data_IF_811805077454
#
_entry.id   IF_811805077454
#
_cell.length_a   1.000
_cell.length_b   1.000
_cell.length_c   1.000
_cell.angle_alpha   90.00
_cell.angle_beta   90.00
_cell.angle_gamma   90.00
#
_symmetry.space_group_name_H-M   'P 1'
#
loop_
_entity.id
_entity.type
_entity.pdbx_description
1 polymer ?
#
# COMPACT_ATOMS: atom_id res chain seq x y z
N UNK A 1 11.75 -2.02 -23.09
CA UNK A 1 12.88 -2.00 -22.09
C UNK A 1 13.03 -2.99 -21.21
N UNK A 2 14.21 -3.04 -20.58
CA UNK A 2 14.92 -4.32 -19.71
C UNK A 2 14.92 -3.45 -18.80
N UNK A 3 14.41 -4.32 -17.31
CA UNK A 3 14.79 -3.72 -15.57
C UNK A 3 15.60 -5.05 -14.76
N UNK A 4 15.87 -6.21 -15.31
CA UNK A 4 16.72 -7.23 -15.33
C UNK A 4 17.85 -7.89 -16.48
N UNK A 5 17.98 -7.44 -17.86
CA UNK A 5 18.38 -7.91 -18.38
C UNK A 5 17.37 -8.70 -19.69
N UNK A 6 16.47 -9.01 -19.46
CA UNK A 6 15.19 -9.17 -19.64
C UNK A 6 14.39 -8.28 -20.67
N UNK A 7 13.75 -9.03 -21.64
CA UNK A 7 12.28 -7.91 -22.41
C UNK A 7 11.42 -8.22 -21.23
N UNK A 8 11.04 -6.78 -21.15
CA UNK A 8 9.93 -6.08 -20.14
C UNK A 8 8.74 -6.86 -20.81
N UNK A 9 8.06 -7.77 -20.57
CA UNK A 9 6.68 -8.36 -20.78
C UNK A 9 5.22 -7.78 -20.03
N UNK A 10 4.66 -6.97 -20.83
CA UNK A 10 3.66 -6.14 -20.46
C UNK A 10 2.93 -6.86 -19.01
N UNK A 11 2.75 -8.04 -19.04
CA UNK A 11 1.95 -8.51 -18.07
C UNK A 11 2.79 -8.57 -16.50
N UNK A 12 4.16 -8.47 -16.83
CA UNK A 12 5.14 -8.47 -15.62
C UNK A 12 5.65 -6.96 -15.30
N UNK A 13 5.10 -5.63 -15.96
CA UNK A 13 5.38 -4.50 -15.83
C UNK A 13 4.74 -4.58 -14.25
N UNK A 14 5.22 -3.88 -13.17
CA UNK A 14 5.39 -3.16 -12.29
C UNK A 14 5.49 -1.87 -11.56
N UNK A 15 5.00 -1.12 -10.85
CA UNK A 15 5.14 0.29 -10.55
C UNK A 15 7.11 0.65 -10.55
N UNK A 16 7.58 -0.17 -10.65
CA UNK A 16 8.77 0.08 -10.33
C UNK A 16 9.63 0.19 -11.49
N UNK A 17 9.30 -0.48 -12.72
CA UNK A 17 9.31 -0.62 -13.73
C UNK A 17 9.05 0.99 -14.83
N UNK A 18 7.61 1.36 -14.26
CA UNK A 18 6.94 1.90 -15.00
C UNK A 18 7.86 3.35 -14.21
N UNK A 19 7.82 3.56 -12.74
CA UNK A 19 8.73 4.79 -12.40
C UNK A 19 10.03 4.79 -12.88
N UNK A 20 10.84 3.43 -13.25
CA UNK A 20 12.32 3.26 -13.67
C UNK A 20 12.75 3.91 -15.19
N UNK A 21 11.49 3.35 -15.92
CA UNK A 21 11.39 3.71 -17.12
C UNK A 21 10.84 4.72 -17.80
N UNK A 22 9.80 4.99 -17.19
CA UNK A 22 9.20 6.54 -17.74
C UNK A 22 9.16 7.39 -17.09
N UNK A 23 8.71 7.47 -15.39
CA UNK A 23 8.23 8.87 -14.72
C UNK A 23 9.85 9.52 -14.50
N UNK A 24 10.36 8.77 -13.87
CA UNK A 24 11.86 9.37 -13.60
C UNK A 24 12.48 10.22 -14.71
N UNK A 25 12.80 9.37 -15.98
CA UNK A 25 13.38 10.63 -16.84
C UNK A 25 12.40 11.82 -17.01
N UNK A 26 10.56 11.39 -17.32
CA UNK A 26 9.52 12.69 -17.91
C UNK A 26 9.59 13.36 -16.91
N UNK A 27 9.97 13.56 -15.57
CA UNK A 27 10.06 14.24 -14.17
C UNK A 27 10.97 14.68 -14.47
N UNK A 28 12.15 14.65 -14.51
CA UNK A 28 13.38 15.03 -14.54
C UNK A 28 13.46 16.77 -14.89
N UNK A 29 14.14 17.53 -14.25
CA UNK A 29 14.44 18.99 -14.56
C UNK A 29 14.50 18.97 -16.09
N UNK A 30 13.98 20.16 -17.13
CA UNK A 30 14.31 19.98 -17.91
C UNK A 30 15.81 20.87 -18.40
N UNK A 31 15.81 21.32 -17.36
CA UNK A 31 17.68 21.75 -17.51
C UNK A 31 19.18 20.54 -17.32
N UNK A 32 18.21 19.67 -17.06
CA UNK A 32 19.06 18.49 -16.59
C UNK A 32 19.57 18.06 -15.16
N UNK A 33 20.15 17.55 -15.03
CA UNK A 33 20.99 16.96 -13.52
C UNK A 33 22.28 17.29 -13.71
N UNK A 34 23.03 17.76 -12.19
CA UNK A 34 24.57 18.32 -12.14
C UNK A 34 24.55 16.80 -11.53
N UNK A 35 25.96 15.83 -11.68
CA UNK A 35 26.61 15.19 -11.05
C UNK A 35 27.91 15.60 -10.77
N UNK A 36 28.07 15.72 -9.13
CA UNK A 36 29.76 16.12 -9.27
C UNK A 36 30.51 14.74 -8.57
N UNK A 37 31.86 14.75 -9.56
CA UNK A 37 32.84 13.37 -9.43
C UNK A 37 33.84 14.05 -8.41
N UNK A 38 34.03 13.54 -7.35
CA UNK A 38 35.20 13.82 -6.72
C UNK A 38 36.47 13.15 -6.97
N UNK A 39 36.63 12.65 -7.95
CA UNK A 39 37.73 12.32 -8.66
C UNK A 39 38.17 12.37 -10.30
N UNK A 40 38.72 12.72 -11.04
CA UNK A 40 39.17 12.86 -12.37
C UNK A 40 38.60 11.32 -12.98
N UNK A 41 37.99 11.21 -13.82
CA UNK A 41 37.95 9.58 -14.60
C UNK A 41 38.85 9.71 -15.46
N UNK A 42 39.63 8.24 -15.85
CA UNK A 42 41.11 8.62 -16.23
C UNK A 42 40.55 8.67 -17.72
N UNK A 43 39.54 8.61 -18.53
CA UNK A 43 39.38 8.99 -19.84
C UNK A 43 37.77 10.63 -19.92
N UNK A 44 38.49 11.21 -20.44
CA UNK A 44 37.80 12.73 -20.28
C UNK A 44 36.70 12.36 -20.72
N UNK A 45 35.10 12.75 -20.17
CA UNK A 45 33.83 13.08 -20.76
C UNK A 45 33.54 13.84 -22.12
N UNK A 46 32.51 13.19 -22.89
CA UNK A 46 32.67 14.05 -23.68
C UNK A 46 30.79 14.43 -24.17
N UNK A 47 30.67 15.71 -24.68
CA UNK A 47 29.16 15.80 -24.60
C UNK A 47 28.75 14.92 -25.64
N UNK A 48 27.64 14.21 -25.50
CA UNK A 48 26.27 13.53 -25.87
C UNK A 48 27.02 11.93 -25.73
N UNK A 49 27.96 11.83 -25.27
CA UNK A 49 28.26 10.15 -24.35
C UNK A 49 27.13 9.90 -23.76
N UNK A 50 26.97 8.40 -23.72
CA UNK A 50 26.54 8.21 -22.96
C UNK A 50 26.94 7.60 -21.24
N UNK A 51 26.18 8.26 -20.21
CA UNK A 51 26.49 7.87 -19.07
C UNK A 51 25.89 6.62 -18.40
N UNK A 52 26.71 5.61 -17.22
CA UNK A 52 25.90 4.21 -17.02
C UNK A 52 25.85 4.60 -15.56
N UNK A 53 25.55 4.17 -14.65
CA UNK A 53 25.68 4.08 -13.40
C UNK A 53 25.06 2.65 -12.78
N UNK A 54 26.27 1.79 -12.47
CA UNK A 54 25.74 0.35 -11.93
C UNK A 54 25.71 0.29 -10.42
N UNK A 55 25.47 -0.76 -9.97
CA UNK A 55 25.76 -1.94 -8.73
C UNK A 55 26.55 -2.67 -9.24
N UNK A 56 27.41 -3.43 -8.12
CA UNK A 56 27.64 -4.34 -7.92
C UNK A 56 26.97 -6.03 -8.09
N UNK A 57 25.65 -6.02 -8.24
CA UNK A 57 24.29 -6.21 -8.55
C UNK A 57 24.58 -6.09 -10.02
N UNK A 58 24.87 -6.64 -10.85
CA UNK A 58 25.20 -6.40 -12.76
C UNK A 58 23.89 -7.21 -12.82
N UNK A 59 23.07 -7.34 -12.88
CA UNK A 59 21.14 -7.38 -13.50
C UNK A 59 20.82 -6.26 -13.87
N UNK A 60 21.34 -5.05 -13.69
CA UNK A 60 21.45 -4.14 -15.06
C UNK A 60 21.91 -2.45 -14.35
N UNK A 61 21.91 -1.24 -15.34
CA UNK A 61 22.36 -0.21 -14.72
C UNK A 61 21.03 0.63 -13.62
N UNK A 62 21.72 1.14 -12.72
CA UNK A 62 20.66 2.23 -12.10
C UNK A 62 20.42 3.72 -12.76
N UNK A 63 21.11 3.82 -13.69
CA UNK A 63 20.73 4.67 -14.35
C UNK A 63 21.61 5.09 -15.87
N UNK A 64 20.65 5.61 -16.69
CA UNK A 64 21.51 6.10 -18.23
C UNK A 64 21.06 7.51 -18.32
N UNK A 65 22.18 8.53 -18.68
CA UNK A 65 22.31 9.67 -19.23
C UNK A 65 22.60 9.98 -20.09
N UNK A 66 22.51 11.38 -20.98
CA UNK A 66 23.61 11.32 -21.95
C UNK A 66 24.08 12.89 -21.54
N UNK A 67 25.50 13.21 -21.54
CA UNK A 67 26.22 14.34 -21.05
C UNK A 67 25.65 15.14 -21.80
N UNK A 68 25.43 16.46 -21.16
CA UNK A 68 25.15 17.57 -22.10
C UNK A 68 26.24 18.73 -21.94
N UNK A 69 26.75 18.59 -20.79
CA UNK A 69 27.70 19.44 -20.29
C UNK A 69 28.87 19.18 -19.32
N UNK A 70 30.61 19.75 -19.99
CA UNK A 70 31.28 19.09 -18.55
C UNK A 70 31.73 20.52 -18.31
N UNK A 71 32.22 20.63 -17.10
CA UNK A 71 32.54 22.03 -16.23
C UNK A 71 34.02 21.30 -15.10
N UNK A 72 35.13 21.46 -15.85
CA UNK A 72 36.07 21.66 -14.74
C UNK A 72 35.66 22.76 -12.85
N UNK A 73 36.12 22.13 -12.14
CA UNK A 73 36.06 23.12 -11.18
C UNK A 73 37.06 22.83 -10.06
N UNK A 74 37.94 23.69 -9.74
CA UNK A 74 39.23 23.76 -9.31
C UNK A 74 39.08 24.81 -7.71
N UNK A 75 38.19 24.87 -7.51
CA UNK A 75 37.95 25.62 -6.56
C UNK A 75 38.92 25.46 -4.99
N UNK A 76 39.24 24.20 -5.22
CA UNK A 76 39.95 24.23 -3.68
C UNK A 76 41.16 22.97 -3.93
N UNK A 77 41.67 22.88 -5.55
CA UNK A 77 43.07 22.86 -4.89
C UNK A 77 42.78 21.01 -5.65
N UNK A 78 41.37 20.28 -5.32
CA UNK A 78 41.38 18.88 -5.68
C UNK A 78 40.77 18.84 -7.16
N UNK A 79 40.56 18.14 -7.81
CA UNK A 79 39.99 18.23 -9.27
C UNK A 79 38.59 17.52 -8.96
N UNK A 80 37.95 18.48 -9.18
CA UNK A 80 36.10 17.87 -8.94
C UNK A 80 35.85 18.40 -10.79
N UNK A 81 34.91 17.61 -10.99
CA UNK A 81 34.26 17.56 -12.41
C UNK A 81 32.79 17.46 -12.48
N UNK A 82 31.75 18.61 -12.64
CA UNK A 82 30.60 18.60 -12.60
C UNK A 82 30.28 18.65 -14.57
N UNK A 83 29.33 17.21 -14.15
CA UNK A 83 28.38 16.95 -15.21
C UNK A 83 27.36 17.15 -14.90
N UNK A 84 26.84 18.13 -16.40
CA UNK A 84 25.16 18.39 -16.70
C UNK A 84 24.95 16.92 -17.43
N UNK A 85 23.59 16.51 -17.22
CA UNK A 85 23.47 15.07 -17.88
C UNK A 85 21.86 15.51 -17.73
N UNK A 86 21.47 14.55 -19.19
CA UNK A 86 20.20 14.17 -19.65
C UNK A 86 19.42 13.05 -19.22
N UNK A 87 18.69 13.03 -17.97
CA UNK A 87 18.82 11.73 -17.61
C UNK A 87 17.59 10.84 -18.75
N UNK A 88 18.11 9.74 -19.41
CA UNK A 88 17.27 8.33 -19.89
C UNK A 88 16.85 7.24 -19.46
N UNK A 89 16.97 7.19 -18.11
CA UNK A 89 16.63 6.42 -17.44
C UNK A 89 17.17 6.12 -15.92
N UNK A 90 16.38 5.58 -15.16
CA UNK A 90 16.47 5.57 -13.43
C UNK A 90 16.71 6.54 -13.05
N UNK A 91 17.70 6.52 -12.20
CA UNK A 91 18.12 7.68 -11.08
C UNK A 91 19.14 7.79 -10.87
N UNK A 92 20.39 8.69 -10.59
CA UNK A 92 21.64 8.63 -10.09
C UNK A 92 21.07 8.91 -8.52
N UNK A 93 22.32 7.81 -8.28
CA UNK A 93 22.52 7.85 -6.49
C UNK A 93 23.72 8.64 -6.37
N UNK A 94 24.25 9.70 -5.06
CA UNK A 94 25.29 10.14 -4.38
C UNK A 94 25.71 9.28 -3.49
N UNK A 95 27.04 9.16 -3.57
CA UNK A 95 28.19 8.91 -2.26
C UNK A 95 28.40 7.34 -2.46
N UNK A 96 29.54 6.76 -1.48
CA UNK A 96 29.87 5.48 -1.01
C UNK A 96 28.50 4.84 -1.09
N UNK A 97 27.60 4.24 -1.29
CA UNK A 97 26.71 3.40 -1.08
C UNK A 97 27.25 1.95 -0.83
N UNK A 98 26.60 1.19 -0.45
CA UNK A 98 27.07 -0.46 0.06
C UNK A 98 25.58 -1.29 -0.59
N UNK A 99 25.96 -1.57 -1.85
CA UNK A 99 26.95 -2.04 -2.73
C UNK A 99 27.93 -1.33 -3.30
N UNK A 100 29.19 -0.92 -3.47
CA UNK A 100 29.37 0.01 -3.94
C UNK A 100 29.05 0.35 -5.44
N UNK A 101 28.66 1.74 -5.81
CA UNK A 101 28.21 1.92 -7.49
C UNK A 101 29.27 2.48 -7.85
N UNK A 102 29.35 2.37 -9.56
CA UNK A 102 30.35 2.57 -10.45
C UNK A 102 29.81 3.51 -11.40
N UNK A 103 30.09 4.37 -11.72
CA UNK A 103 30.03 5.44 -12.98
C UNK A 103 30.79 4.77 -14.05
N UNK A 104 29.96 4.41 -15.34
CA UNK A 104 31.10 3.80 -16.80
C UNK A 104 30.48 5.15 -17.64
N UNK A 105 31.51 4.84 -18.60
CA UNK A 105 31.37 6.17 -19.60
C UNK A 105 31.64 4.86 -21.05
N UNK A 106 30.81 5.47 -22.01
CA UNK A 106 31.01 4.12 -23.44
C UNK A 106 32.10 4.62 -23.36
N UNK A 107 32.72 3.63 -23.52
CA UNK A 107 34.01 3.35 -24.37
C UNK A 107 35.39 3.53 -23.37
N UNK A 108 34.41 3.84 -22.23
CA UNK A 108 35.62 4.08 -21.13
C UNK A 108 35.63 3.28 -19.80
N UNK A 109 36.84 4.31 -18.85
CA UNK A 109 37.21 3.47 -17.58
C UNK A 109 35.89 3.87 -16.41
N UNK A 110 35.49 2.60 -15.37
CA UNK A 110 34.56 3.39 -14.51
C UNK A 110 35.38 3.74 -13.42
N UNK A 111 34.81 5.31 -13.12
CA UNK A 111 34.91 5.80 -11.80
C UNK A 111 33.92 5.69 -10.25
N UNK A 112 34.51 6.35 -9.65
CA UNK A 112 33.27 6.31 -8.54
C UNK A 112 31.93 6.62 -8.60
N UNK A 113 31.04 6.60 -7.57
CA UNK A 113 30.02 7.05 -7.76
C UNK A 113 29.91 9.04 -7.86
N UNK A 114 29.00 9.35 -8.45
CA UNK A 114 28.89 11.02 -7.69
C UNK A 114 29.02 11.10 -6.69
N UNK A 115 29.50 12.20 -5.96
CA UNK A 115 29.68 12.75 -4.34
C UNK A 115 28.45 13.16 -4.34
N UNK A 116 27.72 13.80 -5.32
CA UNK A 116 26.51 15.02 -5.39
C UNK A 116 25.83 14.53 -6.65
N UNK A 117 24.53 14.82 -6.44
CA UNK A 117 23.31 14.33 -7.59
C UNK A 117 22.29 16.34 -7.01
N UNK A 118 22.84 17.23 -8.39
CA UNK A 118 21.54 18.52 -8.36
C UNK A 118 20.69 18.19 -9.02
N UNK A 119 19.32 18.52 -8.81
CA UNK A 119 18.59 18.71 -9.35
C UNK A 119 18.33 20.20 -9.15
N UNK A 120 19.03 21.06 -10.83
CA UNK A 120 18.58 22.54 -10.89
C UNK A 120 17.39 22.73 -11.07
N UNK A 121 16.24 23.28 -10.61
CA UNK A 121 15.06 23.39 -10.53
C UNK A 121 14.22 22.68 -10.07
N UNK A 122 12.90 23.07 -10.23
CA UNK A 122 11.88 21.84 -9.31
C UNK A 122 11.25 21.09 -10.52
N UNK A 123 11.97 19.80 -9.24
CA UNK A 123 11.37 18.31 -10.07
C UNK A 123 10.22 18.28 -9.87
N UNK A 124 9.35 17.66 -10.96
CA UNK A 124 8.15 17.75 -10.80
C UNK A 124 7.54 15.95 -10.47
N UNK A 125 6.11 16.32 -9.94
CA UNK A 125 5.53 14.89 -9.88
C UNK A 125 5.18 14.44 -11.09
N UNK A 126 4.90 13.02 -11.40
CA UNK A 126 4.27 12.26 -11.92
C UNK A 126 2.65 12.88 -12.29
N UNK A 127 1.94 13.21 -11.42
CA UNK A 127 0.79 14.28 -10.80
C UNK A 127 0.54 15.47 -12.12
N UNK A 128 2.18 15.94 -11.20
CA UNK A 128 1.63 17.63 -11.84
C UNK A 128 2.17 17.44 -13.65
N UNK A 129 3.36 16.45 -14.11
CA UNK A 129 3.34 16.78 -15.30
C UNK A 129 2.33 16.16 -16.35
N UNK A 130 1.32 15.45 -15.59
CA UNK A 130 -0.35 15.41 -16.05
C UNK A 130 -0.96 16.50 -15.91
N UNK A 131 -0.99 16.93 -14.82
CA UNK A 131 -2.32 18.33 -14.95
C UNK A 131 -1.08 18.77 -13.22
N UNK A 132 -1.37 20.38 -13.94
CA UNK A 132 -1.24 21.16 -12.84
C UNK A 132 -2.26 21.62 -11.65
N UNK A 133 -3.18 21.70 -12.24
CA UNK A 133 -4.74 21.93 -11.45
C UNK A 133 -4.66 20.67 -10.22
N UNK A 134 -4.80 21.50 -8.70
CA UNK A 134 -4.77 20.71 -7.67
C UNK A 134 -5.73 19.84 -7.50
N UNK A 135 -6.04 18.79 -6.90
CA UNK A 135 -7.09 18.01 -6.68
C UNK A 135 -6.40 16.83 -5.40
N UNK A 136 -8.20 17.42 -4.58
CA UNK A 136 -7.98 16.79 -3.58
C UNK A 136 -8.10 15.00 -4.21
N UNK A 137 -7.39 14.11 -3.21
CA UNK A 137 -7.91 12.63 -3.60
C UNK A 137 -9.48 12.16 -3.16
N UNK A 138 -10.27 11.52 -3.62
CA UNK A 138 -11.52 11.21 -3.82
C UNK A 138 -11.04 9.70 -2.60
N UNK A 139 -9.95 8.77 -3.09
CA UNK A 139 -9.29 8.10 -2.29
C UNK A 139 -7.95 7.49 -1.83
N UNK A 140 -7.40 7.37 -1.41
CA UNK A 140 -6.04 6.68 -0.85
C UNK A 140 -6.26 5.24 -1.71
N UNK A 141 -4.74 5.24 -1.98
CA UNK A 141 -4.08 3.33 -2.65
C UNK A 141 -3.03 3.17 -1.53
N UNK A 142 -3.16 1.98 -0.95
CA UNK A 142 -2.26 1.61 -0.24
C UNK A 142 -1.98 0.08 -1.17
N UNK A 143 -0.38 0.53 -1.83
CA UNK A 143 -0.32 -0.69 -2.51
C UNK A 143 0.97 -1.36 -2.39
N UNK A 144 1.73 -2.59 -2.98
CA UNK A 144 2.98 -2.99 -2.90
C UNK A 144 3.64 -2.27 -4.11
N UNK A 145 4.48 -1.35 -4.84
CA UNK A 145 4.85 -1.33 -6.25
C UNK A 145 5.84 -2.20 -6.97
N UNK A 146 5.73 -3.70 -6.25
CA UNK A 146 6.16 -4.48 -7.20
C UNK A 146 4.84 -5.61 -8.03
N UNK A 147 3.85 -5.13 -7.59
CA UNK A 147 2.72 -5.82 -8.17
C UNK A 147 2.35 -5.36 -9.95
N UNK A 148 1.84 -6.05 -10.30
CA UNK A 148 1.49 -5.42 -12.14
C UNK A 148 0.65 -4.43 -11.70
N UNK A 149 1.44 -3.58 -12.92
CA UNK A 149 0.78 -2.42 -12.97
C UNK A 149 -0.64 -2.25 -13.97
N UNK A 150 -1.08 -3.25 -14.16
CA UNK A 150 -1.75 -3.68 -15.13
C UNK A 150 -3.16 -4.41 -14.02
N UNK A 151 -2.67 -5.01 -13.19
CA UNK A 151 -3.79 -5.57 -12.30
C UNK A 151 -3.88 -4.60 -11.51
N UNK A 152 -3.02 -3.54 -11.14
CA UNK A 152 -3.63 -2.26 -10.16
C UNK A 152 -4.35 -1.50 -11.25
N UNK A 153 -4.28 -1.03 -12.37
CA UNK A 153 -4.98 -0.36 -12.67
C UNK A 153 -6.99 -0.86 -13.00
N UNK A 154 -6.50 -2.57 -13.03
CA UNK A 154 -7.68 -2.84 -13.45
C UNK A 154 -8.89 -2.89 -12.03
N UNK A 155 -8.39 -3.24 -10.49
CA UNK A 155 -8.12 -2.87 -8.86
C UNK A 155 -8.93 -1.66 -9.32
N UNK A 156 -8.58 -0.42 -9.18
CA UNK A 156 -8.85 1.14 -9.96
C UNK A 156 -10.09 1.28 -10.18
N UNK A 157 -9.84 0.67 -11.61
CA UNK A 157 -11.36 0.59 -12.72
C UNK A 157 -12.61 -0.03 -11.97
N UNK A 158 -12.43 -1.33 -11.55
CA UNK A 158 -13.60 -2.13 -10.80
C UNK A 158 -14.15 -1.23 -9.66
N UNK A 159 -13.03 -0.73 -8.81
CA UNK A 159 -13.46 -0.25 -7.82
C UNK A 159 -14.18 1.19 -8.24
N UNK A 160 -13.41 2.27 -9.09
CA UNK A 160 -14.47 3.52 -9.41
C UNK A 160 -15.96 3.04 -10.06
N UNK A 161 -15.84 1.99 -10.74
CA UNK A 161 -17.25 1.70 -11.21
C UNK A 161 -17.75 1.25 -10.01
N UNK A 162 -17.66 0.38 -9.08
CA UNK A 162 -18.77 0.14 -7.91
C UNK A 162 -19.30 0.68 -7.28
N UNK A 163 -17.97 1.83 -7.00
CA UNK A 163 -18.51 3.06 -6.28
C UNK A 163 -19.74 3.84 -7.25
N UNK A 164 -18.91 3.75 -8.45
CA UNK A 164 -20.23 5.07 -9.02
C UNK A 164 -19.03 5.88 -9.21
N UNK A 165 -18.10 6.21 -9.08
CA UNK A 165 -16.84 7.05 -9.50
C UNK A 165 -16.19 7.39 -10.56
N UNK A 166 -16.87 6.74 -11.51
CA UNK A 166 -16.10 6.82 -12.71
C UNK A 166 -15.88 8.45 -13.47
N UNK A 167 -16.93 9.29 -13.08
CA UNK A 167 -16.15 10.65 -13.41
C UNK A 167 -15.64 11.48 -12.55
N UNK A 168 -15.79 10.99 -11.68
CA UNK A 168 -14.96 11.70 -10.48
C UNK A 168 -13.85 11.11 -9.22
N UNK A 169 -13.17 9.71 -9.96
CA UNK A 169 -12.11 9.07 -9.70
C UNK A 169 -11.11 9.13 -9.56
N UNK A 170 -10.76 10.40 -8.50
CA UNK A 170 -9.30 10.46 -7.79
C UNK A 170 -8.37 9.91 -6.63
N UNK A 171 -7.48 9.08 -7.54
CA UNK A 171 -6.55 8.03 -6.08
C UNK A 171 -5.30 8.81 -5.99
N UNK A 172 -4.81 8.68 -4.74
CA UNK A 172 -3.79 9.09 -4.23
C UNK A 172 -3.23 7.91 -4.52
N UNK A 173 -1.71 8.10 -5.03
CA UNK A 173 -0.98 6.91 -5.77
C UNK A 173 0.58 7.55 -5.29
N UNK A 174 1.38 7.15 -4.00
CA UNK A 174 2.55 7.84 -4.11
C UNK A 174 3.45 7.66 -4.87
N UNK A 175 3.74 6.73 -5.45
CA UNK A 175 4.90 6.65 -6.65
C UNK A 175 4.50 7.87 -7.91
N UNK A 176 3.03 8.44 -7.70
CA UNK A 176 2.59 9.43 -8.96
C UNK A 176 2.66 10.53 -8.52
N UNK A 177 2.14 10.44 -7.28
CA UNK A 177 1.80 12.24 -6.06
C UNK A 177 3.77 12.87 -5.83
N UNK A 178 3.89 11.82 -5.41
CA UNK A 178 4.93 12.47 -4.59
C UNK A 178 6.64 12.71 -5.99
N UNK A 179 7.23 13.55 -5.39
CA UNK A 179 8.67 14.08 -6.48
C UNK A 179 9.49 13.08 -6.31
N UNK A 180 9.83 12.06 -7.24
CA UNK A 180 10.71 11.26 -6.83
C UNK A 180 11.88 11.21 -7.10
N UNK A 181 12.13 12.66 -7.20
CA UNK A 181 13.99 13.08 -7.74
C UNK A 181 14.18 13.26 -6.40
N UNK A 182 13.28 13.84 -5.59
CA UNK A 182 13.43 14.88 -3.68
C UNK A 182 12.62 13.91 -3.22
N UNK A 183 12.46 12.65 -2.88
CA UNK A 183 11.94 11.74 -2.40
C UNK A 183 12.19 11.99 -0.64
N UNK A 184 13.60 12.37 -0.52
CA UNK A 184 13.90 12.19 0.79
C UNK A 184 13.47 13.82 1.43
N UNK A 185 12.97 15.04 0.32
CA UNK A 185 12.37 15.56 1.18
C UNK A 185 10.95 15.77 1.22
N UNK A 186 10.22 15.11 0.74
CA UNK A 186 9.05 15.01 0.67
C UNK A 186 8.35 13.75 1.98
N UNK A 187 9.55 12.96 2.34
CA UNK A 187 9.48 11.72 3.48
C UNK A 187 10.61 12.53 4.41
N UNK A 188 9.71 13.58 5.73
CA UNK A 188 10.14 14.08 6.88
C UNK A 188 10.23 13.08 6.97
N UNK A 189 11.10 13.31 8.26
CA UNK A 189 11.31 12.74 9.83
C UNK A 189 10.19 12.91 10.65
N UNK A 190 9.43 13.42 10.77
CA UNK A 190 7.77 13.70 11.13
C UNK A 190 6.56 12.63 10.15
N UNK A 191 6.61 11.94 9.56
CA UNK A 191 5.72 11.28 9.02
C UNK A 191 4.51 11.86 8.98
N UNK A 192 4.02 12.42 10.00
CA UNK A 192 2.76 13.48 10.39
C UNK A 192 2.58 14.38 9.35
N UNK A 193 3.62 15.31 9.03
CA UNK A 193 3.94 16.36 8.22
C UNK A 193 4.19 16.28 6.55
N UNK A 194 3.80 14.95 6.21
CA UNK A 194 4.22 14.47 4.87
C UNK A 194 3.19 14.94 3.84
N UNK A 195 3.26 14.97 2.84
CA UNK A 195 2.49 15.26 1.67
C UNK A 195 1.44 13.85 0.94
N UNK A 196 1.74 12.77 1.70
CA UNK A 196 1.43 11.50 1.62
C UNK A 196 0.07 11.37 2.88
N UNK A 197 0.86 11.61 4.28
CA UNK A 197 -0.20 11.91 5.58
C UNK A 197 -1.84 12.74 5.14
N UNK A 198 -1.08 14.14 4.62
CA UNK A 198 -2.03 14.99 4.69
C UNK A 198 -3.37 14.57 3.40
N UNK A 199 -2.25 13.57 2.39
CA UNK A 199 -4.23 13.06 1.29
C UNK A 199 -4.47 12.44 1.89
N UNK A 200 -3.95 11.35 3.13
CA UNK A 200 -4.58 9.86 3.50
C UNK A 200 -5.92 10.90 4.69
N UNK A 201 -5.38 11.84 5.42
CA UNK A 201 -6.68 12.20 5.92
C UNK A 201 -7.58 13.36 5.03
N UNK A 202 -7.37 13.68 4.18
CA UNK A 202 -8.54 14.15 3.17
C UNK A 202 -9.08 13.21 2.69
N UNK A 203 -8.67 11.95 2.49
CA UNK A 203 -9.55 10.90 1.63
C UNK A 203 -10.81 10.57 2.63
N UNK A 204 -11.66 10.31 1.34
CA UNK A 204 -13.01 9.78 2.16
C UNK A 204 -12.96 8.04 2.52
N UNK A 205 -11.82 7.21 1.79
CA UNK A 205 -11.52 5.73 1.96
C UNK A 205 -9.95 5.60 1.86
N UNK A 206 -9.60 4.09 2.17
CA UNK A 206 -8.30 3.56 1.77
C UNK A 206 -9.27 2.50 0.44
N UNK A 207 -8.41 2.60 -0.41
CA UNK A 207 -8.23 1.59 -1.05
C UNK A 207 -7.24 0.28 -1.05
N UNK A 208 -6.88 -0.60 -0.60
CA UNK A 208 -5.76 -1.60 -0.40
C UNK A 208 -6.15 -2.35 -0.98
N UNK A 209 -4.96 -2.72 -2.18
CA UNK A 209 -4.90 -3.39 -3.47
C UNK A 209 -3.70 -4.35 -2.97
N UNK A 210 -4.16 -5.80 -3.33
CA UNK A 210 -4.14 -7.29 -2.77
C UNK A 210 -3.55 -7.86 -3.61
N UNK A 211 -1.52 -7.93 -4.11
CA UNK A 211 -1.35 -8.87 -4.88
C UNK A 211 -1.60 -10.21 -4.64
N UNK A 212 -1.22 -11.83 -5.21
CA UNK A 212 -1.73 -12.44 -4.86
C UNK A 212 -1.03 -13.29 -3.52
N UNK A 213 -0.38 -12.72 -3.01
CA UNK A 213 0.97 -12.74 -2.02
C UNK A 213 0.51 -12.24 -0.39
N UNK A 214 -0.42 -11.09 -0.49
CA UNK A 214 -0.93 -10.25 0.19
C UNK A 214 0.28 -9.43 0.82
N UNK A 215 1.10 -9.04 0.01
CA UNK A 215 2.42 -8.26 0.42
C UNK A 215 2.27 -6.82 0.97
N UNK A 216 1.29 -6.49 0.75
CA UNK A 216 0.97 -5.15 1.86
C UNK A 216 0.97 -5.04 3.13
N UNK A 217 0.36 -6.24 3.75
CA UNK A 217 0.62 -6.61 4.78
C UNK A 217 2.21 -6.65 5.46
N UNK A 218 3.04 -6.60 4.88
CA UNK A 218 4.18 -7.27 5.02
C UNK A 218 5.33 -5.90 5.19
N UNK A 219 4.56 -4.63 4.69
CA UNK A 219 5.12 -3.31 4.10
C UNK A 219 4.88 -2.28 5.07
N UNK A 220 5.30 -1.88 5.82
CA UNK A 220 5.47 -0.61 7.33
C UNK A 220 5.09 0.36 6.61
N UNK A 221 5.34 0.81 5.61
CA UNK A 221 4.27 1.90 4.87
C UNK A 221 2.79 1.83 4.71
N UNK A 222 2.22 0.34 4.28
CA UNK A 222 1.08 -0.35 3.68
C UNK A 222 0.62 0.11 5.37
N UNK A 223 1.56 -0.91 5.73
CA UNK A 223 0.88 -0.49 7.47
C UNK A 223 0.50 0.26 8.22
N UNK A 224 1.63 1.51 8.03
CA UNK A 224 0.89 3.18 8.50
C UNK A 224 -0.19 3.64 7.88
N UNK A 225 -0.44 3.23 6.46
CA UNK A 225 -1.62 3.70 5.94
C UNK A 225 -2.89 2.96 6.20
N UNK A 226 -2.87 2.00 6.31
CA UNK A 226 -3.84 0.63 6.73
C UNK A 226 -4.23 1.41 8.71
N UNK A 227 -3.31 1.58 9.31
CA UNK A 227 -3.12 1.56 10.74
C UNK A 227 -3.75 3.44 10.85
N UNK A 228 -3.70 4.59 9.99
CA UNK A 228 -4.58 5.73 9.79
C UNK A 228 -6.22 5.51 9.28
N UNK A 229 -6.22 4.50 8.12
CA UNK A 229 -7.56 4.11 7.67
C UNK A 229 -8.20 3.59 9.01
N UNK A 230 -7.69 2.78 9.46
CA UNK A 230 -8.68 1.64 10.41
C UNK A 230 -8.77 2.76 11.51
N UNK A 231 -8.08 3.31 11.97
CA UNK A 231 -8.21 4.07 13.47
C UNK A 231 -9.55 5.14 13.11
N UNK A 232 -9.46 5.73 12.07
CA UNK A 232 -10.53 6.39 11.39
C UNK A 232 -12.30 6.04 11.32
N UNK A 233 -12.75 6.50 12.16
CA UNK A 233 -14.49 5.87 11.81
C UNK A 233 -14.82 5.97 10.82
N UNK A 234 -14.57 7.31 10.31
CA UNK A 234 -14.98 7.90 9.13
C UNK A 234 -14.42 7.62 8.02
N UNK A 235 -13.50 6.55 7.89
CA UNK A 235 -12.67 6.51 6.86
C UNK A 235 -13.25 5.41 6.25
N UNK A 236 -13.33 5.82 5.20
CA UNK A 236 -14.02 4.01 4.66
C UNK A 236 -13.12 2.82 4.48
N UNK A 237 -13.05 2.00 4.37
CA UNK A 237 -11.92 0.84 3.62
C UNK A 237 -12.44 -0.49 2.75
N UNK A 238 -12.09 -0.11 1.77
CA UNK A 238 -12.34 -1.21 0.44
C UNK A 238 -11.12 -2.00 -0.03
N UNK A 239 -11.14 -3.51 -0.21
CA UNK A 239 -9.98 -4.18 -0.52
C UNK A 239 -9.93 -4.57 -2.09
N UNK A 240 -9.34 -4.63 -2.38
CA UNK A 240 -9.72 -5.09 -3.90
C UNK A 240 -8.46 -6.25 -4.36
N UNK A 241 -8.49 -7.18 -5.26
CA UNK A 241 -7.64 -8.21 -6.09
C UNK A 241 -7.64 -8.59 -6.96
N UNK A 242 -7.07 -8.85 -8.12
CA UNK A 242 -6.96 -9.57 -9.40
C UNK A 242 -6.34 -10.62 -9.23
N UNK A 243 -7.31 -11.87 -9.55
CA UNK A 243 -7.26 -13.17 -9.63
C UNK A 243 -6.59 -13.81 -10.77
N UNK A 244 -5.91 -14.39 -10.88
CA UNK A 244 -5.54 -15.31 -12.57
C UNK A 244 -7.23 -15.79 -12.42
N UNK A 245 -7.91 -15.94 -13.60
CA UNK A 245 -8.71 -17.23 -14.10
C UNK A 245 -7.98 -17.93 -14.86
N UNK A 246 -8.20 -19.21 -14.58
CA UNK A 246 -7.88 -20.41 -15.24
C UNK A 246 -7.02 -20.34 -16.48
N UNK A 247 -6.14 -21.05 -17.19
CA UNK A 247 -5.47 -21.12 -18.45
C UNK A 247 -6.47 -20.61 -19.87
N UNK A 248 -6.10 -19.41 -19.86
CA UNK A 248 -6.63 -18.58 -21.46
C UNK A 248 -8.11 -17.86 -20.88
N UNK A 249 -8.35 -17.41 -19.50
CA UNK A 249 -9.71 -16.53 -19.27
C UNK A 249 -8.27 -15.52 -18.77
N UNK A 250 -9.39 -13.85 -18.71
CA UNK A 250 -9.09 -12.75 -18.45
C UNK A 250 -8.83 -12.80 -16.52
N UNK A 251 -7.79 -12.52 -16.22
CA UNK A 251 -7.93 -11.89 -14.94
C UNK A 251 -9.21 -11.67 -14.17
N UNK A 252 -9.47 -12.00 -13.20
CA UNK A 252 -10.40 -11.32 -12.39
C UNK A 252 -10.83 -10.45 -11.60
N UNK A 253 -11.23 -9.42 -10.87
CA UNK A 253 -11.04 -7.98 -10.30
C UNK A 253 -11.92 -8.11 -9.16
N UNK A 254 -11.80 -8.71 -7.68
CA UNK A 254 -12.46 -8.61 -7.01
C UNK A 254 -12.65 -7.72 -5.59
N UNK A 255 -13.75 -6.99 -5.36
CA UNK A 255 -13.46 -6.16 -4.40
C UNK A 255 -14.50 -6.63 -2.89
N UNK A 256 -13.94 -6.36 -1.88
CA UNK A 256 -14.43 -6.65 -0.39
C UNK A 256 -14.80 -5.32 0.02
N UNK A 257 -15.81 -4.38 0.34
CA UNK A 257 -16.05 -2.92 0.86
C UNK A 257 -16.83 -3.47 2.29
N UNK A 258 -16.15 -2.87 3.26
CA UNK A 258 -16.51 -1.90 5.04
C UNK A 258 -17.71 -2.22 4.82
N UNK A 259 -18.49 -1.07 3.86
CA UNK A 259 -19.41 0.09 3.62
C UNK A 259 -20.10 -0.62 2.92
N UNK A 260 -21.56 -0.07 2.44
CA UNK A 260 -22.63 -0.57 1.17
C UNK A 260 -22.19 0.84 0.43
N UNK A 261 -22.02 -0.08 -0.66
CA UNK A 261 -21.69 1.18 -2.44
C UNK A 261 -22.72 1.62 -2.46
N UNK A 262 -22.94 3.09 -2.74
CA UNK A 262 -23.89 3.73 -3.30
C UNK A 262 -25.23 3.33 -4.36
N UNK A 263 -26.53 3.12 -3.78
CA UNK A 263 -27.15 2.17 -4.17
C UNK A 263 -27.27 0.77 -4.26
N UNK A 264 -26.83 -0.13 -3.25
CA UNK A 264 -26.44 -1.29 -3.31
C UNK A 264 -27.49 -2.05 -1.94
N UNK A 265 -27.58 -3.20 -2.13
CA UNK A 265 -28.82 -3.81 -1.19
C UNK A 265 -28.00 -4.52 -0.21
N UNK A 266 -28.09 -5.15 1.10
CA UNK A 266 -27.27 -6.03 1.16
C UNK A 266 -27.36 -7.44 0.93
N UNK A 267 -28.35 -7.71 -0.02
CA UNK A 267 -27.98 -8.88 -0.91
C UNK A 267 -27.26 -8.60 -1.70
N UNK A 268 -27.29 -7.28 -2.44
CA UNK A 268 -26.29 -6.94 -3.64
C UNK A 268 -24.37 -7.29 -3.13
N UNK A 269 -24.53 -6.71 -2.28
CA UNK A 269 -23.08 -6.91 -1.43
C UNK A 269 -22.70 -8.24 -1.29
N UNK A 270 -23.29 -8.95 -0.66
CA UNK A 270 -23.16 -10.12 0.14
C UNK A 270 -23.08 -10.98 -1.79
N UNK A 271 -23.79 -10.99 -2.51
CA UNK A 271 -23.46 -11.53 -4.09
C UNK A 271 -22.24 -11.05 -4.69
N UNK A 272 -22.07 -10.16 -4.83
CA UNK A 272 -20.59 -9.07 -5.19
C UNK A 272 -19.69 -9.74 -4.48
N UNK A 273 -19.61 -10.36 -3.14
CA UNK A 273 -17.91 -10.00 -2.51
C UNK A 273 -17.66 -11.93 -2.78
N UNK A 274 -19.55 -13.04 -2.92
CA UNK A 274 -18.86 -14.05 -2.75
C UNK A 274 -17.88 -14.64 -2.83
N UNK A 275 -17.08 -14.58 -4.18
CA UNK A 275 -16.14 -15.22 -4.87
C UNK A 275 -14.84 -14.06 -4.60
N UNK A 276 -14.70 -13.03 -3.35
CA UNK A 276 -13.76 -12.81 -2.46
C UNK A 276 -12.79 -13.83 -2.64
N UNK A 277 -11.22 -13.93 -2.23
CA UNK A 277 -10.46 -14.98 -1.96
C UNK A 277 -10.38 -14.55 -0.54
N UNK A 278 -10.91 -14.74 0.42
CA UNK A 278 -10.86 -13.98 1.83
C UNK A 278 -9.28 -15.32 2.75
N UNK A 279 -8.80 -16.04 1.61
CA UNK A 279 -8.20 -16.36 2.25
C UNK A 279 -6.66 -15.69 2.36
N UNK A 280 -6.93 -14.38 1.29
CA UNK A 280 -5.83 -13.46 1.36
C UNK A 280 -6.17 -12.18 2.70
N UNK A 281 -6.80 -12.65 3.23
CA UNK A 281 -6.97 -11.84 4.62
C UNK A 281 -6.13 -12.50 5.52
N UNK A 282 -5.93 -13.59 5.65
CA UNK A 282 -5.37 -14.91 6.68
C UNK A 282 -3.84 -14.20 7.26
N UNK A 283 -2.82 -13.28 6.33
CA UNK A 283 -2.24 -12.74 6.01
C UNK A 283 -2.02 -11.48 7.18
N UNK A 284 -3.16 -10.67 6.80
CA UNK A 284 -4.28 -9.60 7.29
C UNK A 284 -4.28 -9.84 9.18
N UNK A 285 -4.74 -11.26 9.29
CA UNK A 285 -5.40 -10.95 10.56
C UNK A 285 -4.67 -11.76 11.45
N UNK A 286 -3.21 -12.19 11.04
CA UNK A 286 -1.88 -12.69 12.21
C UNK A 286 -0.86 -11.47 11.82
N UNK A 287 -0.90 -11.02 11.16
CA UNK A 287 0.54 -9.86 10.97
C UNK A 287 0.26 -8.84 11.90
N UNK A 288 1.54 -8.22 12.41
CA UNK A 288 1.79 -7.37 13.91
C UNK A 288 2.17 -6.00 12.51
N UNK A 289 1.72 -5.09 13.11
CA UNK A 289 2.38 -3.74 11.88
C UNK A 289 3.82 -3.56 12.37
N UNK A 290 3.93 -3.71 13.70
CA UNK A 290 5.55 -3.32 13.96
C UNK A 290 6.41 -4.26 13.24
N UNK A 291 6.22 -5.24 12.61
CA UNK A 291 7.10 -6.36 12.17
C UNK A 291 6.90 -5.70 10.52
N UNK A 292 6.56 -4.71 9.88
CA UNK A 292 6.47 -4.02 8.85
C UNK A 292 7.92 -3.99 8.37
N UNK A 293 8.18 -4.20 6.93
CA UNK A 293 9.75 -4.04 6.17
C UNK A 293 9.46 -2.73 5.42
N UNK A 294 10.58 -2.12 5.28
CA UNK A 294 11.13 -0.43 5.08
C UNK A 294 12.27 -1.37 3.97
N UNK A 295 12.16 -0.38 3.08
CA UNK A 295 13.98 -0.14 2.04
C UNK A 295 14.44 0.70 2.80
N UNK A 296 14.06 1.40 4.08
CA UNK A 296 14.90 2.24 4.45
C UNK A 296 14.56 2.38 6.07
N UNK A 297 15.74 0.93 6.76
CA UNK A 297 15.29 1.34 8.14
C UNK A 297 14.95 2.43 8.68
N UNK A 298 15.30 3.43 8.54
CA UNK A 298 15.34 4.78 9.45
C UNK A 298 13.64 5.40 9.12
N UNK A 299 13.11 4.86 7.65
CA UNK A 299 11.41 5.38 8.18
C UNK A 299 10.62 4.17 8.43
N UNK A 300 10.91 2.68 8.62
CA UNK A 300 10.21 2.00 9.72
C UNK A 300 10.75 2.92 11.37
N UNK A 301 11.45 3.50 11.72
CA UNK A 301 11.31 3.61 13.20
C UNK A 301 10.75 4.98 13.15
N UNK A 302 10.71 5.79 11.88
CA UNK A 302 10.18 7.38 12.25
C UNK A 302 8.55 6.90 12.27
N UNK A 303 8.16 6.13 11.62
CA UNK A 303 6.89 5.30 11.70
C UNK A 303 6.08 4.72 12.69
N UNK A 304 7.11 3.79 13.42
CA UNK A 304 6.79 3.11 14.55
C UNK A 304 6.50 4.69 15.70
N UNK A 305 7.79 5.21 15.80
CA UNK A 305 7.24 6.79 17.01
C UNK A 305 6.36 7.46 16.42
N UNK A 306 5.59 7.55 15.31
CA UNK A 306 4.47 8.13 14.69
C UNK A 306 3.13 7.59 14.89
N UNK A 307 3.29 6.27 15.38
CA UNK A 307 2.28 5.47 15.87
C UNK A 307 1.79 5.03 17.12
N UNK A 308 3.43 5.04 17.89
CA UNK A 308 3.36 5.17 19.53
C UNK A 308 2.76 6.84 20.06
N UNK A 309 3.21 7.90 19.13
CA UNK A 309 3.02 9.23 19.50
C UNK A 309 1.46 10.07 19.63
N UNK A 310 0.71 9.51 18.68
CA UNK A 310 -0.81 9.65 18.53
C UNK A 310 -1.05 9.36 19.86
N UNK A 311 -2.17 10.79 19.68
CA UNK A 311 -2.84 10.84 21.43
C UNK A 311 -4.21 10.15 21.19
N UNK A 312 -4.40 8.83 22.17
CA UNK A 312 -5.86 8.65 22.36
C UNK A 312 -6.40 8.76 23.38
N UNK A 313 -7.41 9.28 24.08
CA UNK A 313 -7.84 8.76 25.01
C UNK A 313 -8.75 7.76 25.15
N UNK A 314 -8.69 6.76 26.02
CA UNK A 314 -9.46 5.84 26.19
C UNK A 314 -11.24 6.56 26.68
N UNK A 315 -12.24 6.08 25.88
CA UNK A 315 -13.52 6.78 26.83
C UNK A 315 -13.59 6.07 28.45
N UNK A 316 -14.27 6.43 29.28
CA UNK A 316 -14.16 5.99 30.46
C UNK A 316 -14.70 4.52 30.92
N UNK A 317 -13.97 3.70 31.68
CA UNK A 317 -14.19 2.47 31.79
C UNK A 317 -13.67 1.68 30.77
N UNK A 318 -12.73 1.95 29.68
CA UNK A 318 -11.74 1.53 29.03
C UNK A 318 -10.71 1.20 29.04
N UNK A 319 -10.07 -0.29 28.90
CA UNK A 319 -8.35 0.00 28.89
C UNK A 319 -7.31 0.95 28.12
N UNK A 320 -6.49 1.20 28.74
CA UNK A 320 -5.62 1.78 28.18
C UNK A 320 -4.43 1.10 27.68
N UNK A 321 -4.25 0.64 26.12
CA UNK A 321 -3.77 -0.07 25.47
C UNK A 321 -2.73 0.65 24.68
N UNK A 322 -1.67 0.31 24.52
CA UNK A 322 -0.89 0.86 23.77
C UNK A 322 -1.30 1.18 22.04
N UNK A 323 -0.72 1.85 21.19
CA UNK A 323 -1.17 2.25 20.09
C UNK A 323 -0.77 1.49 18.93
N UNK A 324 0.52 0.70 18.93
CA UNK A 324 0.47 -0.49 18.28
C UNK A 324 -0.34 -1.88 18.35
N UNK A 325 -0.16 -2.36 19.48
CA UNK A 325 -1.02 -3.17 19.89
C UNK A 325 -2.75 -3.20 19.43
N UNK A 326 -3.13 -1.80 19.75
CA UNK A 326 -4.31 -1.58 19.77
C UNK A 326 -4.70 -1.28 18.04
N UNK A 327 -3.88 -1.16 17.57
CA UNK A 327 -3.53 -1.05 15.99
C UNK A 327 -3.73 -2.41 15.67
N UNK A 328 -2.97 -2.94 16.20
CA UNK A 328 -3.08 -4.72 15.54
C UNK A 328 -4.16 -5.63 15.37
N UNK A 329 -4.73 -5.33 16.85
CA UNK A 329 -6.07 -5.59 17.54
C UNK A 329 -7.28 -5.23 16.18
N UNK A 330 -7.47 -4.13 15.92
CA UNK A 330 -8.25 -2.95 15.10
C UNK A 330 -8.14 -3.57 13.66
N UNK A 331 -7.49 -3.59 13.29
CA UNK A 331 -6.98 -4.23 11.92
C UNK A 331 -7.88 -5.93 12.48
N UNK A 332 -6.95 -6.85 12.90
CA UNK A 332 -7.58 -8.34 12.91
C UNK A 332 -8.87 -8.21 13.05
N UNK A 333 -9.91 -7.41 13.84
CA UNK A 333 -10.52 -7.24 14.18
C UNK A 333 -11.71 -6.78 13.28
N UNK A 334 -11.27 -5.79 12.35
CA UNK A 334 -11.59 -5.44 11.41
C UNK A 334 -12.27 -6.27 9.63
N UNK A 335 -10.97 -7.02 9.86
CA UNK A 335 -10.21 -7.70 8.75
C UNK A 335 -11.33 -9.19 9.30
N UNK A 336 -11.46 -9.41 10.22
CA UNK A 336 -12.55 -10.62 10.85
C UNK A 336 -13.72 -10.76 10.82
N UNK A 337 -14.64 -8.83 10.66
CA UNK A 337 -15.90 -8.54 10.61
C UNK A 337 -16.06 -8.72 8.49
N UNK A 338 -14.91 -8.19 8.36
CA UNK A 338 -15.43 -8.54 6.55
C UNK A 338 -15.16 -9.30 6.02
N UNK A 339 -14.06 -10.66 6.62
CA UNK A 339 -14.18 -12.24 6.25
C UNK A 339 -15.49 -13.05 6.70
N UNK A 340 -15.87 -12.17 8.15
CA UNK A 340 -17.24 -13.74 8.56
C UNK A 340 -18.30 -13.89 7.69
N UNK A 341 -18.81 -13.04 6.81
CA UNK A 341 -20.26 -13.58 5.67
C UNK A 341 -19.52 -14.96 5.11
N UNK A 342 -18.50 -14.73 4.44
CA UNK A 342 -18.20 -15.77 3.82
C UNK A 342 -17.33 -16.38 3.79
N UNK A 343 -16.51 -16.67 5.46
CA UNK A 343 -15.86 -17.56 6.43
C UNK A 343 -16.85 -18.22 6.61
N UNK A 344 -18.44 -18.15 7.29
CA UNK A 344 -19.82 -18.73 7.55
C UNK A 344 -20.23 -19.55 6.21
N UNK A 345 -20.09 -18.90 5.44
CA UNK A 345 -20.94 -19.64 3.64
C UNK A 345 -19.77 -20.71 3.43
N UNK A 346 -18.68 -20.48 3.85
CA UNK A 346 -17.68 -21.94 3.15
C UNK A 346 -17.00 -22.88 4.44
N UNK A 347 -17.99 -22.44 5.62
CA UNK A 347 -17.52 -23.77 6.84
C UNK A 347 -16.25 -23.05 7.12
N UNK A 348 -15.74 -22.29 7.15
CA UNK A 348 -14.14 -21.77 7.79
C UNK A 348 -14.69 -21.62 9.14
N UNK A 349 -15.49 -21.34 9.59
CA UNK A 349 -15.81 -21.14 11.03
C UNK A 349 -15.45 -22.06 12.06
N UNK A 350 -14.93 -22.18 13.18
CA UNK A 350 -14.69 -23.34 13.99
C UNK A 350 -15.65 -24.57 14.47
N UNK A 351 -15.37 -25.17 13.86
CA UNK A 351 -15.94 -26.61 13.50
C UNK A 351 -15.33 -27.71 12.56
N UNK A 352 -13.73 -27.81 12.74
CA UNK A 352 -13.26 -28.47 12.11
C UNK A 352 -11.60 -28.67 11.10
N UNK A 353 -10.60 -28.70 12.10
CA UNK A 353 -9.10 -28.80 11.92
C UNK A 353 -8.72 -28.92 10.32
N UNK A 354 -8.11 -27.63 10.23
CA UNK A 354 -7.54 -28.04 8.62
C UNK A 354 -6.36 -26.22 8.49
N UNK A 355 -5.71 -26.53 7.46
CA UNK A 355 -4.59 -25.37 7.04
C UNK A 355 -5.14 -23.81 6.67
N UNK A 356 -6.21 -23.91 6.09
CA UNK A 356 -6.61 -22.87 5.61
C UNK A 356 -7.46 -22.03 5.79
N UNK A 357 -7.56 -22.06 7.48
CA UNK A 357 -8.51 -21.38 8.22
C UNK A 357 -8.43 -19.88 8.39
N UNK A 358 -9.41 -18.97 8.73
CA UNK A 358 -8.99 -17.83 9.02
C UNK A 358 -9.52 -17.67 10.56
N UNK A 359 -8.84 -17.15 11.23
CA UNK A 359 -8.95 -17.22 13.16
C UNK A 359 -10.02 -15.91 13.24
N UNK A 360 -10.95 -15.63 12.24
CA UNK A 360 -12.29 -14.37 12.64
C UNK A 360 -12.45 -14.55 13.67
N UNK A 361 -12.99 -15.65 14.32
CA UNK A 361 -13.26 -15.51 16.27
C UNK A 361 -12.07 -14.80 16.88
N UNK A 362 -11.09 -15.29 16.87
CA UNK A 362 -9.99 -14.78 17.90
C UNK A 362 -9.42 -13.48 17.27
N UNK A 363 -9.48 -12.89 16.24
CA UNK A 363 -9.46 -11.70 15.94
C UNK A 363 -10.42 -10.64 15.83
N UNK A 364 -11.86 -11.07 15.93
CA UNK A 364 -13.00 -10.27 16.70
C UNK A 364 -12.77 -10.49 18.46
N UNK A 365 -12.82 -11.42 18.91
CA UNK A 365 -12.77 -11.50 20.53
C UNK A 365 -11.53 -10.70 21.22
N UNK A 366 -10.30 -10.57 20.33
CA UNK A 366 -8.74 -10.06 21.11
C UNK A 366 -9.46 -8.67 21.21
N UNK A 367 -9.35 -8.12 19.98
CA UNK A 367 -10.17 -6.73 20.15
C UNK A 367 -11.00 -5.79 21.38
N UNK A 368 -10.28 -6.25 22.39
CA UNK A 368 -10.73 -5.31 23.68
C UNK A 368 -10.69 -3.84 23.54
N UNK A 369 -10.39 -2.79 23.04
CA UNK A 369 -11.15 -1.84 22.07
C UNK A 369 -11.97 -1.19 21.65
N UNK A 370 -12.58 -2.15 20.95
CA UNK A 370 -13.75 -2.02 19.82
C UNK A 370 -14.83 -2.28 20.79
N UNK A 371 -16.08 -0.90 20.51
CA UNK A 371 -16.78 -0.71 21.17
C UNK A 371 -18.54 -0.61 20.33
N UNK A 372 -17.82 -1.34 18.99
CA UNK A 372 -18.97 -1.20 18.16
C UNK A 372 -18.45 -2.19 16.87
N UNK A 373 -19.89 -3.43 16.54
CA UNK A 373 -19.59 -3.96 15.15
C UNK A 373 -20.92 -4.15 14.47
N UNK A 374 -20.89 -3.89 13.44
CA UNK A 374 -21.81 -3.62 12.23
C UNK A 374 -21.23 -4.87 11.39
N UNK A 375 -22.43 -6.00 11.24
CA UNK A 375 -22.08 -7.20 10.21
C UNK A 375 -23.30 -7.56 9.76
N UNK A 376 -23.35 -7.61 8.41
CA UNK A 376 -24.65 -8.13 8.11
C UNK A 376 -24.38 -9.64 7.28
N UNK A 377 -25.19 -10.64 7.89
CA UNK A 377 -25.22 -12.13 7.18
C UNK A 377 -26.74 -12.31 6.73
N UNK A 378 -27.34 -10.95 5.98
CA UNK A 378 -28.08 -11.52 5.38
C UNK A 378 -28.40 -12.04 4.39
N UNK A 379 -29.59 -12.70 3.84
CA UNK A 379 -29.39 -13.93 2.59
C UNK A 379 -28.49 -14.94 2.39
N UNK A 380 -27.85 -15.41 3.61
CA UNK A 380 -27.16 -16.80 3.78
C UNK A 380 -27.96 -17.63 4.35
N UNK A 381 -28.85 -18.23 3.38
CA UNK A 381 -30.51 -18.61 3.64
C UNK A 381 -29.58 -20.07 4.20
N UNK A 382 -29.09 -20.41 3.51
CA UNK A 382 -28.48 -22.12 4.10
C UNK A 382 -27.30 -22.39 5.12
N UNK A 383 -26.42 -21.58 5.12
CA UNK A 383 -25.33 -21.28 5.71
C UNK A 383 -25.33 -20.49 7.39
N UNK A 384 -26.26 -19.67 7.03
CA UNK A 384 -26.12 -18.97 8.48
C UNK A 384 -27.43 -19.40 9.28
N UNK A 385 -26.95 -20.74 10.50
CA UNK A 385 -27.63 -21.26 11.17
C UNK A 385 -27.60 -21.04 12.26
N UNK A 386 -28.29 -21.41 13.18
CA UNK A 386 -27.82 -21.22 15.10
C UNK A 386 -26.42 -20.91 15.21
N UNK A 387 -25.50 -22.64 14.93
CA UNK A 387 -24.54 -22.97 15.16
C UNK A 387 -23.58 -21.33 14.93
N UNK A 388 -23.56 -21.12 14.03
CA UNK A 388 -23.18 -19.86 13.60
C UNK A 388 -23.30 -18.54 14.31
N UNK A 389 -24.64 -18.49 14.51
CA UNK A 389 -24.68 -16.90 15.41
C UNK A 389 -24.04 -17.11 17.08
N UNK A 390 -24.49 -18.64 17.07
CA UNK A 390 -23.31 -18.73 18.74
C UNK A 390 -22.22 -18.84 18.75
N UNK A 391 -21.70 -19.04 17.52
CA UNK A 391 -20.26 -18.71 17.50
C UNK A 391 -19.60 -17.33 17.28
N UNK A 392 -20.67 -16.29 16.81
CA UNK A 392 -20.35 -14.83 16.26
C UNK A 392 -21.06 -14.23 17.78
N UNK A 393 -21.81 -14.96 18.64
CA UNK A 393 -22.37 -14.12 20.09
C UNK A 393 -20.65 -14.37 20.79
N UNK A 394 -20.42 -15.78 21.41
CA UNK A 394 -19.11 -16.08 22.22
C UNK A 394 -17.81 -15.27 21.72
N UNK A 395 -17.56 -14.59 20.39
CA UNK A 395 -16.35 -14.08 19.93
C UNK A 395 -16.73 -12.30 20.05
N UNK A 396 -17.84 -12.34 20.62
CA UNK A 396 -18.14 -10.36 20.69
C UNK A 396 -17.18 -9.87 21.65
N UNK A 397 -16.41 -8.53 21.07
CA UNK A 397 -15.62 -7.58 21.90
C UNK A 397 -16.12 -7.57 22.97
N UNK A 398 -15.07 -7.53 24.40
CA UNK A 398 -15.64 -7.33 25.73
C UNK A 398 -16.59 -6.04 26.24
N UNK A 399 -16.17 -5.13 25.37
CA UNK A 399 -16.17 -3.64 25.79
C UNK A 399 -17.31 -3.26 24.43
N UNK A 400 -18.28 -4.34 24.08
CA UNK A 400 -18.79 -3.49 23.02
C UNK A 400 -20.56 -3.14 23.51
N UNK A 401 -20.52 -1.94 23.08
CA UNK A 401 -21.76 -1.19 23.60
C UNK A 401 -22.57 -0.62 21.99
N UNK A 402 -22.35 -1.39 20.91
CA UNK A 402 -22.96 -1.16 19.57
C UNK A 402 -22.81 -2.24 18.99
N UNK A 403 -24.02 -3.13 18.82
CA UNK A 403 -24.51 -4.02 18.00
C UNK A 403 -24.99 -3.88 16.82
N UNK A 404 -25.03 -4.31 15.77
CA UNK A 404 -25.84 -4.23 14.81
C UNK A 404 -25.65 -5.15 13.44
N UNK A 405 -26.42 -6.46 13.74
CA UNK A 405 -26.58 -7.42 13.07
C UNK A 405 -27.60 -7.38 12.05
N UNK A 406 -27.37 -7.91 10.69
CA UNK A 406 -28.81 -8.19 9.85
C UNK A 406 -28.69 -9.99 9.48
N UNK A 407 -29.77 -10.35 9.68
CA UNK A 407 -30.24 -11.94 9.49
C UNK A 407 -31.47 -11.90 8.69
N UNK A 408 -31.45 -10.56 7.61
CA UNK A 408 -32.89 -10.78 6.87
C UNK A 408 -32.87 -11.89 5.77
N UNK A 409 -33.94 -12.79 5.55
CA UNK A 409 -33.80 -14.19 4.78
C UNK A 409 -33.11 -14.97 5.40
N UNK A 410 -32.66 -14.80 6.45
CA UNK A 410 -31.89 -16.48 7.35
C UNK A 410 -33.06 -17.21 7.65
N UNK A 411 -33.76 -17.85 7.22
CA UNK A 411 -34.86 -18.86 7.91
C UNK A 411 -34.67 -20.15 8.22
N UNK A 412 -32.83 -20.49 8.71
CA UNK A 412 -32.51 -21.48 9.63
C UNK A 412 -32.25 -20.95 10.88
N UNK A 413 -32.39 -19.82 11.40
CA UNK A 413 -31.99 -19.57 12.96
C UNK A 413 -33.33 -19.58 13.23
N UNK A 414 -33.42 -19.54 14.55
CA UNK A 414 -34.40 -20.20 15.76
C UNK A 414 -34.23 -19.23 16.88
N UNK A 415 -35.01 -19.15 17.83
CA UNK A 415 -34.83 -18.54 19.05
C UNK A 415 -33.45 -18.79 20.02
N UNK A 416 -33.40 -20.02 19.91
CA UNK A 416 -31.76 -20.46 20.31
C UNK A 416 -30.54 -19.29 19.58
N UNK A 417 -30.60 -18.61 18.41
CA UNK A 417 -29.71 -17.17 18.06
C UNK A 417 -29.60 -16.35 18.77
N UNK A 418 -31.20 -16.04 19.30
CA UNK A 418 -31.17 -14.72 20.40
C UNK A 418 -30.81 -14.64 21.51
N UNK A 419 -30.91 -15.94 22.38
CA UNK A 419 -30.58 -16.62 23.43
C UNK A 419 -29.30 -16.41 23.55
N UNK A 420 -28.84 -16.99 22.49
CA UNK A 420 -26.91 -16.92 21.97
C UNK A 420 -26.80 -15.72 22.41
N UNK A 421 -27.14 -14.48 21.31
CA UNK A 421 -26.32 -13.05 21.91
C UNK A 421 -26.99 -12.71 23.18
N UNK A 422 -28.14 -12.54 23.34
CA UNK A 422 -28.43 -12.05 25.03
C UNK A 422 -27.39 -12.63 26.12
N UNK A 423 -27.04 -13.75 26.21
CA UNK A 423 -26.14 -14.47 27.18
C UNK A 423 -24.45 -14.22 27.30
N UNK A 424 -24.30 -13.28 25.86
CA UNK A 424 -22.59 -13.42 25.53
C UNK A 424 -22.95 -11.21 25.81
N UNK A 425 -23.85 -10.94 25.59
CA UNK A 425 -23.59 -9.34 25.31
C UNK A 425 -23.50 -8.97 27.03
N UNK A 426 -22.42 -7.95 26.95
CA UNK A 426 -22.09 -7.00 27.78
C UNK A 426 -23.49 -6.60 28.92
N UNK A 427 -23.46 -7.02 29.77
CA UNK A 427 -24.34 -6.73 30.57
C UNK A 427 -24.47 -4.58 31.01
N UNK A 428 -24.97 -4.55 30.64
CA UNK A 428 -25.44 -2.42 30.40
C UNK A 428 -25.06 -2.29 31.75
#
# INVERSE_FOLDING_TARGET
SERFGHHLVPEKLNLYDFAYHYILPQTSPPQGLWLRLGTDPRSAPAVGQQLLQVSEDASLPRAIAIIRQVRENRSDGSPCLDLLVELKRGRFLAGPKAPPLRLGMEGGDWAPAPEKVTCNGVSTSYKELLSTQPCVPVWYCSHWWGESIFDFVAGCRRHAEVRHLVADARYWVCGYANRQHELDQEISVDVTSTSFNAALREAKGLLLILDPKATPFSRIWCDFELYTAIMSRDMGLDIVTTIPTGQGKEAETRLLSKDLVPGESAVAKSVREQNFPINLLAHGLEVMLENGMATQEQDKKAILKAIAAEKFEPGPGKPHVPNELRANMTLHSTLAILAWPQAMNRDQLKYGKGDDRLDVEGALQSDVTRDSVELSLAHFEKTCVDAGVKVLAECLPPNISSLKLSFEGCYQLTDASLHALASHLPKL
#
